data_IF_398794875518
#
_entry.id   IF_398794875518
#
_cell.length_a   1.000
_cell.length_b   1.000
_cell.length_c   1.000
_cell.angle_alpha   90.00
_cell.angle_beta   90.00
_cell.angle_gamma   90.00
#
_symmetry.space_group_name_H-M   'P 1'
#
loop_
_entity.id
_entity.type
_entity.pdbx_description
1 polymer ?
#
# COMPACT_ATOMS: atom_id res chain seq x y z
N UNK A 1 -17.41 34.47 -27.94
CA UNK A 1 -17.59 32.65 -27.73
C UNK A 1 -16.19 31.16 -28.10
N UNK A 2 -15.53 30.65 -27.31
CA UNK A 2 -14.72 29.99 -27.70
C UNK A 2 -14.75 29.25 -28.89
N UNK A 3 -14.47 29.03 -29.73
CA UNK A 3 -14.95 27.79 -31.05
C UNK A 3 -14.82 25.87 -30.76
N UNK A 4 -14.72 25.86 -29.51
CA UNK A 4 -14.16 24.55 -29.46
C UNK A 4 -15.09 23.84 -28.48
N UNK A 5 -15.52 22.49 -28.89
CA UNK A 5 -16.01 21.59 -28.34
C UNK A 5 -15.66 20.66 -27.50
N UNK A 6 -15.35 20.15 -26.47
CA UNK A 6 -14.32 19.35 -25.58
C UNK A 6 -15.60 17.64 -25.67
N UNK A 7 -14.21 16.67 -25.66
CA UNK A 7 -15.10 15.38 -25.73
C UNK A 7 -15.62 15.26 -24.31
N UNK A 8 -16.87 14.56 -24.24
CA UNK A 8 -17.20 14.27 -22.86
C UNK A 8 -18.50 15.18 -22.39
N UNK A 9 -18.46 16.49 -23.33
CA UNK A 9 -19.63 17.58 -23.07
C UNK A 9 -20.61 17.23 -24.12
N UNK A 10 -22.22 17.28 -23.88
CA UNK A 10 -23.17 17.24 -24.25
C UNK A 10 -24.15 18.70 -24.77
N UNK A 11 -24.77 18.84 -25.83
CA UNK A 11 -25.43 19.65 -26.49
C UNK A 11 -26.64 20.13 -26.18
N UNK A 12 -26.72 21.23 -25.22
CA UNK A 12 -27.98 21.11 -24.51
C UNK A 12 -29.27 21.89 -25.68
N UNK A 13 -29.02 22.79 -26.51
CA UNK A 13 -30.00 23.23 -27.32
C UNK A 13 -28.92 23.43 -29.02
N UNK A 14 -29.38 23.25 -30.22
CA UNK A 14 -28.99 23.35 -31.42
C UNK A 14 -28.63 22.44 -32.54
N UNK A 15 -27.68 22.32 -33.22
CA UNK A 15 -27.31 22.29 -34.10
C UNK A 15 -26.38 22.53 -34.85
N UNK A 16 -24.83 21.83 -35.23
CA UNK A 16 -24.00 22.16 -35.97
C UNK A 16 -23.15 21.06 -36.08
N UNK A 17 -21.72 21.74 -37.16
CA UNK A 17 -21.26 20.61 -37.73
C UNK A 17 -19.90 21.21 -37.60
N UNK A 18 -18.94 20.18 -36.57
CA UNK A 18 -17.72 20.48 -36.22
C UNK A 18 -16.82 19.45 -36.82
N UNK A 19 -14.82 20.03 -36.91
CA UNK A 19 -14.62 19.19 -37.27
C UNK A 19 -13.66 18.27 -36.15
N UNK A 20 -13.60 17.02 -35.79
CA UNK A 20 -12.57 16.30 -35.06
C UNK A 20 -11.60 16.87 -35.27
N UNK A 21 -10.75 17.24 -34.02
CA UNK A 21 -9.17 17.64 -33.76
C UNK A 21 -8.38 16.61 -33.22
N UNK A 22 -9.03 15.93 -32.12
CA UNK A 22 -8.50 14.85 -31.61
C UNK A 22 -9.65 13.49 -30.78
N UNK A 23 -8.62 12.10 -30.82
CA UNK A 23 -9.49 11.45 -30.04
C UNK A 23 -8.96 10.80 -29.12
N UNK A 24 -9.39 9.90 -28.36
CA UNK A 24 -8.25 8.87 -27.58
C UNK A 24 -7.65 9.52 -26.43
N UNK A 25 -6.69 9.33 -25.93
CA UNK A 25 -6.21 10.00 -24.62
C UNK A 25 -5.55 11.15 -25.21
N UNK A 26 -5.11 11.97 -26.72
CA UNK A 26 -5.17 13.38 -26.89
C UNK A 26 -6.59 14.14 -26.73
N UNK A 27 -6.94 13.96 -26.45
CA UNK A 27 -8.27 15.00 -25.97
C UNK A 27 -7.72 14.94 -24.72
N UNK A 28 -8.61 16.13 -23.97
CA UNK A 28 -8.67 17.30 -23.02
C UNK A 28 -8.92 15.86 -21.88
N UNK A 29 -10.58 15.14 -21.74
CA UNK A 29 -10.84 14.45 -20.97
C UNK A 29 -9.67 13.08 -21.32
N UNK A 30 -9.13 12.63 -22.12
CA UNK A 30 -8.36 11.69 -22.23
C UNK A 30 -6.88 11.90 -20.52
N UNK A 31 -6.57 13.17 -21.26
CA UNK A 31 -5.13 13.81 -20.50
C UNK A 31 -5.84 13.47 -19.48
N UNK A 32 -6.88 14.05 -18.84
CA UNK A 32 -7.02 14.31 -17.17
C UNK A 32 -7.03 12.45 -16.62
N UNK A 33 -8.06 11.47 -17.55
CA UNK A 33 -8.10 10.21 -17.12
C UNK A 33 -6.25 9.65 -16.73
N UNK A 34 -5.68 9.64 -17.98
CA UNK A 34 -4.33 9.14 -17.84
C UNK A 34 -3.75 9.74 -16.80
N UNK A 35 -3.76 11.17 -15.91
CA UNK A 35 -2.70 11.66 -15.27
C UNK A 35 -3.64 11.20 -13.54
N UNK A 36 -4.94 11.34 -13.69
CA UNK A 36 -5.16 10.43 -12.21
C UNK A 36 -5.31 9.07 -12.38
N UNK A 37 -4.58 8.34 -13.39
CA UNK A 37 -4.15 6.73 -13.33
C UNK A 37 -2.46 6.61 -12.90
N UNK A 38 -2.32 7.94 -13.14
CA UNK A 38 -0.32 7.32 -13.12
C UNK A 38 -0.14 7.49 -11.59
N UNK A 39 -1.21 8.04 -10.67
CA UNK A 39 -1.14 8.57 -9.14
C UNK A 39 -1.44 7.07 -8.15
N UNK A 40 -2.27 6.54 -9.04
CA UNK A 40 -3.03 5.08 -8.37
C UNK A 40 -2.12 4.42 -7.82
N UNK A 41 -1.22 3.71 -8.57
CA UNK A 41 0.44 2.90 -8.40
C UNK A 41 1.09 2.89 -6.90
N UNK A 42 0.45 3.93 -5.99
CA UNK A 42 1.34 4.27 -4.73
C UNK A 42 1.00 3.96 -3.66
N UNK A 43 1.92 2.96 -3.31
CA UNK A 43 2.24 2.29 -1.95
C UNK A 43 1.58 3.13 -0.63
N UNK A 44 1.19 3.19 0.16
CA UNK A 44 0.58 3.67 1.70
C UNK A 44 1.97 4.05 2.35
N UNK A 45 1.78 5.03 2.55
CA UNK A 45 2.65 5.65 4.30
C UNK A 45 3.23 4.27 4.79
N UNK A 46 1.97 4.09 6.11
CA UNK A 46 2.24 2.97 6.56
C UNK A 46 2.82 1.64 5.47
N UNK A 47 2.35 1.26 4.42
CA UNK A 47 3.02 0.07 3.57
C UNK A 47 4.12 0.40 3.56
N UNK A 48 4.88 1.46 3.24
CA UNK A 48 6.15 1.69 3.04
C UNK A 48 7.11 1.58 4.37
N UNK A 49 7.09 1.94 5.26
CA UNK A 49 7.22 1.66 6.65
C UNK A 49 7.19 0.50 7.65
N UNK A 50 5.86 -0.23 7.17
CA UNK A 50 5.83 -1.67 7.55
C UNK A 50 6.63 -2.57 6.69
N UNK A 51 7.14 -2.57 5.34
CA UNK A 51 7.97 -2.86 4.31
C UNK A 51 9.33 -2.69 4.47
N UNK A 52 9.51 -1.35 4.88
CA UNK A 52 11.35 -1.06 6.00
C UNK A 52 11.79 -2.05 6.94
N UNK A 53 10.19 -1.84 7.85
CA UNK A 53 10.77 -2.60 9.02
C UNK A 53 10.79 -4.40 8.64
N UNK A 54 9.66 -4.57 8.16
CA UNK A 54 9.94 -6.27 7.28
C UNK A 54 10.80 -6.76 6.79
N UNK A 55 11.92 -5.99 5.85
CA UNK A 55 13.46 -6.07 5.31
C UNK A 55 14.28 -5.72 6.56
N UNK A 56 14.03 -5.22 7.52
CA UNK A 56 15.16 -4.77 8.51
C UNK A 56 15.44 -6.13 9.28
N UNK A 57 14.00 -6.63 9.90
CA UNK A 57 13.71 -7.73 10.57
C UNK A 57 14.54 -8.80 10.04
N UNK A 58 14.03 -9.58 8.88
CA UNK A 58 14.29 -10.05 7.50
C UNK A 58 16.13 -10.33 7.50
N UNK A 59 16.16 -9.32 7.10
CA UNK A 59 17.44 -9.11 7.13
C UNK A 59 18.21 -9.82 8.45
N UNK A 60 18.51 -9.29 9.49
CA UNK A 60 18.16 -9.17 11.05
C UNK A 60 18.52 -11.08 11.26
N UNK A 61 17.25 -11.74 10.76
CA UNK A 61 16.93 -12.91 11.35
C UNK A 61 17.66 -13.66 9.77
N UNK A 62 18.23 -13.44 9.08
CA UNK A 62 19.00 -14.36 8.03
C UNK A 62 20.56 -14.04 8.10
N UNK A 63 20.90 -13.45 8.72
CA UNK A 63 22.22 -13.06 9.32
C UNK A 63 22.56 -14.04 10.58
N UNK A 64 21.55 -13.98 11.25
CA UNK A 64 21.62 -14.76 12.74
C UNK A 64 21.45 -16.37 12.18
N UNK A 65 20.82 -16.47 11.89
CA UNK A 65 20.28 -17.84 11.39
C UNK A 65 21.70 -18.40 10.26
N UNK A 66 22.29 -17.66 9.48
CA UNK A 66 23.29 -18.27 8.88
C UNK A 66 24.33 -18.35 9.85
N UNK A 67 24.22 -17.58 10.71
CA UNK A 67 25.66 -16.65 11.82
C UNK A 67 25.52 -18.50 12.83
N UNK A 68 24.28 -18.74 13.30
CA UNK A 68 23.78 -19.97 13.88
C UNK A 68 24.94 -21.42 13.52
N UNK A 69 23.94 -21.56 11.60
CA UNK A 69 24.79 -22.40 11.23
C UNK A 69 26.54 -23.17 10.94
N UNK A 70 27.27 -21.62 10.69
CA UNK A 70 28.16 -21.35 10.66
C UNK A 70 28.96 -22.10 12.34
N UNK A 71 28.32 -21.15 12.99
CA UNK A 71 28.89 -21.77 14.70
C UNK A 71 28.95 -23.38 14.68
N UNK A 72 27.74 -23.96 14.72
CA UNK A 72 27.50 -25.26 14.18
C UNK A 72 28.05 -26.20 14.10
N UNK A 73 28.81 -25.55 12.53
CA UNK A 73 29.39 -26.61 11.67
C UNK A 73 30.84 -26.16 12.06
N UNK A 74 31.25 -25.01 12.94
CA UNK A 74 32.67 -24.97 12.63
C UNK A 74 32.87 -25.24 14.32
N UNK A 75 31.91 -25.56 15.32
CA UNK A 75 32.17 -26.54 16.50
C UNK A 75 32.14 -27.60 16.06
N UNK A 76 31.70 -28.27 14.90
CA UNK A 76 30.92 -29.73 14.62
C UNK A 76 32.88 -30.17 14.07
N UNK A 77 33.18 -29.04 13.44
CA UNK A 77 34.67 -29.59 12.30
C UNK A 77 35.63 -29.32 13.14
N UNK A 78 35.69 -28.06 14.10
CA UNK A 78 36.62 -28.42 15.76
C UNK A 78 36.66 -29.83 16.35
N UNK A 79 35.39 -30.35 16.82
CA UNK A 79 35.51 -31.23 17.48
C UNK A 79 35.98 -32.56 16.52
N UNK A 80 35.78 -32.43 15.25
CA UNK A 80 36.30 -33.30 14.45
C UNK A 80 37.73 -33.53 14.08
N UNK A 81 38.55 -32.48 14.43
CA UNK A 81 40.16 -31.50 14.26
C UNK A 81 40.59 -32.49 15.55
N UNK A 82 40.06 -32.18 16.59
CA UNK A 82 40.22 -32.17 17.85
C UNK A 82 40.58 -34.03 17.90
N UNK A 83 40.90 -34.89 17.53
CA UNK A 83 41.35 -36.33 17.84
C UNK A 83 41.27 -36.81 18.95
N UNK A 84 40.42 -36.25 20.26
CA UNK A 84 40.77 -36.48 21.41
C UNK A 84 39.31 -37.00 22.35
N UNK A 85 38.14 -37.49 21.35
CA UNK A 85 37.36 -37.72 22.23
C UNK A 85 36.51 -38.88 21.56
N UNK A 86 36.59 -39.45 20.11
CA UNK A 86 35.63 -40.07 19.91
C UNK A 86 36.72 -41.90 18.80
N UNK A 87 37.57 -42.77 19.45
CA UNK A 87 37.75 -43.81 19.08
C UNK A 87 36.30 -44.38 18.28
N UNK A 88 35.50 -44.03 17.45
CA UNK A 88 34.56 -44.62 16.90
C UNK A 88 34.70 -44.42 15.67
N UNK A 89 34.00 -45.47 14.64
CA UNK A 89 34.40 -45.60 13.39
C UNK A 89 33.62 -44.88 12.37
N UNK A 90 34.17 -44.12 11.47
CA UNK A 90 33.56 -43.24 10.56
C UNK A 90 31.71 -44.07 9.77
N UNK A 91 30.96 -43.63 10.17
CA UNK A 91 29.86 -44.15 9.88
C UNK A 91 28.82 -42.98 9.07
N UNK A 92 28.95 -43.18 8.24
CA UNK A 92 28.25 -42.27 6.89
C UNK A 92 26.85 -41.86 7.32
N UNK A 93 26.34 -42.91 8.28
CA UNK A 93 24.68 -42.73 8.30
C UNK A 93 24.40 -41.47 9.36
N UNK A 94 25.17 -41.68 10.69
CA UNK A 94 25.18 -40.60 12.00
C UNK A 94 25.30 -38.74 11.39
N UNK A 95 26.58 -38.79 10.43
CA UNK A 95 26.85 -37.71 10.21
C UNK A 95 25.90 -37.05 9.11
N UNK A 96 25.06 -37.34 8.26
CA UNK A 96 24.19 -37.14 7.15
C UNK A 96 23.01 -36.68 8.08
N UNK A 97 22.37 -37.21 9.00
CA UNK A 97 21.16 -36.83 10.21
C UNK A 97 22.12 -35.44 10.65
N UNK A 98 23.19 -35.17 11.45
CA UNK A 98 23.45 -33.98 12.20
C UNK A 98 23.70 -32.53 11.18
N UNK A 99 24.69 -33.01 9.91
CA UNK A 99 24.23 -31.97 9.00
C UNK A 99 23.33 -31.75 9.17
N UNK A 100 22.09 -32.17 8.37
CA UNK A 100 20.69 -31.86 8.30
C UNK A 100 20.07 -31.40 9.58
N UNK A 101 20.40 -31.58 11.26
CA UNK A 101 19.98 -31.08 12.29
C UNK A 101 20.58 -29.52 12.16
N UNK A 102 21.74 -29.15 11.92
CA UNK A 102 22.12 -27.77 11.84
C UNK A 102 21.39 -26.84 10.68
N UNK A 103 21.10 -27.78 9.84
CA UNK A 103 20.30 -26.61 8.52
C UNK A 103 18.85 -26.62 8.94
N UNK A 104 17.96 -27.94 9.52
CA UNK A 104 16.83 -27.26 10.09
C UNK A 104 16.95 -26.36 11.19
N UNK A 105 17.43 -26.47 11.59
CA UNK A 105 17.74 -25.23 13.24
C UNK A 105 18.61 -23.94 12.87
N UNK A 106 19.26 -23.79 11.60
CA UNK A 106 19.18 -22.31 10.94
C UNK A 106 17.75 -21.66 10.36
N UNK A 107 16.88 -23.00 9.97
CA UNK A 107 15.80 -22.26 8.62
C UNK A 107 14.61 -22.35 10.19
N UNK A 108 14.90 -22.78 11.39
CA UNK A 108 13.74 -22.47 12.00
C UNK A 108 14.04 -20.93 13.18
N UNK A 109 15.22 -21.06 12.80
CA UNK A 109 15.38 -19.84 13.12
C UNK A 109 14.93 -18.46 12.44
N UNK A 110 15.37 -18.85 11.42
CA UNK A 110 14.70 -17.80 9.85
C UNK A 110 13.44 -17.78 10.00
N UNK A 111 12.60 -19.20 9.89
CA UNK A 111 11.17 -18.91 9.75
C UNK A 111 10.49 -18.22 11.00
N UNK A 112 11.05 -18.48 12.11
CA UNK A 112 10.57 -17.37 13.42
C UNK A 112 10.72 -16.14 13.33
N UNK A 113 11.88 -15.64 12.53
CA UNK A 113 12.28 -14.08 12.56
C UNK A 113 11.01 -13.45 11.17
N UNK A 114 10.54 -14.30 10.15
CA UNK A 114 9.90 -13.34 9.38
C UNK A 114 8.74 -13.46 10.15
N UNK A 115 8.51 -11.92 9.87
CA UNK A 115 6.69 -11.38 10.48
C UNK A 115 5.58 -11.56 9.59
N UNK A 116 5.68 -12.64 9.18
CA UNK A 116 4.47 -13.41 7.99
C UNK A 116 2.89 -12.31 8.70
N UNK A 117 2.63 -12.71 10.11
CA UNK A 117 1.45 -12.12 10.44
C UNK A 117 1.24 -10.37 10.42
N UNK A 118 2.34 -9.75 10.52
CA UNK A 118 2.44 -8.33 10.41
C UNK A 118 1.53 -7.92 9.29
N UNK A 119 1.41 -7.89 7.73
CA UNK A 119 0.83 -7.39 6.96
C UNK A 119 -0.75 -7.76 7.29
N UNK A 120 -0.94 -9.17 7.73
CA UNK A 120 -2.28 -9.61 8.28
C UNK A 120 -2.59 -8.89 9.00
N UNK A 121 -2.23 -8.62 10.05
CA UNK A 121 -2.80 -7.66 11.11
C UNK A 121 -3.41 -6.37 11.05
N UNK A 122 -2.47 -5.79 10.19
CA UNK A 122 -2.82 -4.63 9.48
C UNK A 122 -3.96 -4.51 8.45
N UNK A 123 -3.76 -5.55 7.61
CA UNK A 123 -5.44 -5.47 6.50
C UNK A 123 -6.52 -5.87 7.41
N UNK A 124 -6.74 -7.31 8.63
CA UNK A 124 -7.95 -6.84 9.11
C UNK A 124 -8.37 -5.71 10.03
N UNK A 125 -7.27 -4.70 10.74
CA UNK A 125 -7.25 -3.68 11.03
C UNK A 125 -8.17 -2.40 10.34
N UNK A 126 -7.70 -2.44 8.97
CA UNK A 126 -8.09 -1.34 8.11
C UNK A 126 -9.61 -1.76 7.60
N UNK A 127 -9.90 -3.02 7.33
CA UNK A 127 -11.05 -3.44 6.83
C UNK A 127 -11.95 -3.30 7.82
N UNK A 128 -11.60 -4.27 8.96
CA UNK A 128 -12.95 -3.29 10.14
C UNK A 128 -12.90 -1.96 10.48
N UNK A 129 -11.91 -1.01 10.15
CA UNK A 129 -12.17 0.65 9.97
C UNK A 129 -12.67 0.96 8.87
N UNK A 130 -12.82 0.49 7.72
CA UNK A 130 -13.23 0.99 6.70
C UNK A 130 -14.90 0.41 6.80
N UNK A 131 -15.50 -0.83 7.50
CA UNK A 131 -16.53 -1.58 8.07
C UNK A 131 -17.59 -0.38 8.84
N UNK A 132 -16.52 0.14 9.91
CA UNK A 132 -16.77 0.73 10.59
C UNK A 132 -17.49 2.48 9.88
N UNK A 133 -16.58 2.58 9.46
CA UNK A 133 -16.62 4.16 8.37
C UNK A 133 -17.75 4.39 7.08
N UNK A 134 -17.88 2.97 6.42
CA UNK A 134 -19.67 2.84 5.70
C UNK A 134 -20.76 2.74 6.80
N UNK A 135 -20.56 2.38 8.17
CA UNK A 135 -21.74 2.76 9.10
C UNK A 135 -22.41 4.47 8.93
N UNK A 136 -20.79 5.10 9.29
CA UNK A 136 -20.79 6.46 9.30
C UNK A 136 -21.06 7.46 8.20
N UNK A 137 -21.44 6.51 7.54
CA UNK A 137 -21.87 7.18 5.85
C UNK A 137 -20.65 7.56 5.30
N UNK A 138 -19.85 7.26 5.48
CA UNK A 138 -18.08 7.51 4.68
C UNK A 138 -17.85 5.86 4.28
N UNK A 139 -18.00 6.18 2.40
CA UNK A 139 -17.41 5.20 1.62
C UNK A 139 -16.13 5.45 1.65
N UNK A 140 -15.30 4.66 1.84
CA UNK A 140 -13.89 3.95 1.79
C UNK A 140 -13.74 3.56 -0.16
N UNK A 141 -13.14 3.82 -0.74
CA UNK A 141 -12.64 2.97 -2.21
C UNK A 141 -11.99 2.47 -1.94
N UNK A 142 -10.81 2.75 -1.78
CA UNK A 142 -9.07 2.35 -1.27
C UNK A 142 -8.98 1.97 0.38
N UNK A 143 -8.12 1.15 0.79
CA UNK A 143 -7.83 0.90 2.08
C UNK A 143 -6.42 1.83 2.38
N UNK A 144 -5.58 2.21 1.44
CA UNK A 144 -4.91 3.37 1.95
C UNK A 144 -5.46 4.41 1.70
N UNK A 145 -6.43 4.86 1.36
CA UNK A 145 -6.95 6.21 1.66
C UNK A 145 -7.34 6.40 3.41
N UNK A 146 -7.20 5.79 3.69
CA UNK A 146 -8.24 5.15 5.09
C UNK A 146 -7.21 6.30 5.80
N UNK A 147 -5.81 5.27 5.69
CA UNK A 147 -4.81 5.59 6.58
C UNK A 147 -4.33 6.75 6.22
N UNK A 148 -3.81 7.40 4.87
CA UNK A 148 -3.41 8.41 4.24
C UNK A 148 -4.27 10.08 5.36
N UNK A 149 -5.74 9.63 5.44
CA UNK A 149 -6.96 10.65 5.23
C UNK A 149 -6.25 11.20 7.45
N UNK A 150 -5.71 9.86 7.93
CA UNK A 150 -5.39 10.23 9.59
C UNK A 150 -3.91 11.12 9.73
N UNK A 151 -3.02 11.14 8.49
CA UNK A 151 -2.27 12.88 8.77
C UNK A 151 -2.14 13.61 7.91
N UNK A 152 -3.89 13.49 7.44
CA UNK A 152 -4.14 15.16 6.65
C UNK A 152 -3.77 15.97 7.94
N UNK A 153 -2.89 17.36 6.84
CA UNK A 153 -3.00 18.50 7.66
C UNK A 153 -3.86 19.58 7.55
N UNK A 154 -4.35 19.62 6.06
CA UNK A 154 -5.00 20.62 4.71
C UNK A 154 -6.03 19.87 4.28
N UNK A 155 -7.30 20.31 4.65
CA UNK A 155 -8.22 19.56 3.78
C UNK A 155 -8.98 20.79 2.56
N UNK A 156 -8.48 20.36 1.44
CA UNK A 156 -9.38 21.29 -0.02
C UNK A 156 -10.56 21.19 -0.06
N UNK A 157 -11.93 21.42 1.04
CA UNK A 157 -13.09 21.15 0.24
C UNK A 157 -13.66 22.52 -1.06
N UNK A 158 -13.95 21.79 -1.66
CA UNK A 158 -15.05 22.41 -2.59
C UNK A 158 -16.83 23.33 -2.16
N UNK A 159 -16.54 24.38 -2.67
CA UNK A 159 -17.62 25.03 -1.42
C UNK A 159 -18.83 24.92 -2.71
N UNK A 160 -19.64 24.64 -3.52
CA UNK A 160 -20.50 24.87 -4.55
C UNK A 160 -21.09 22.80 -4.26
N UNK A 161 -21.91 22.37 -3.31
CA UNK A 161 -22.43 21.27 -3.37
C UNK A 161 -21.49 20.38 -2.27
N UNK A 162 -20.30 20.91 -1.50
CA UNK A 162 -19.71 20.38 -0.14
C UNK A 162 -20.10 21.18 0.80
N UNK A 163 -19.95 22.47 0.71
CA UNK A 163 -19.94 23.27 1.91
C UNK A 163 -21.21 24.15 1.82
N UNK A 164 -21.85 23.88 0.76
CA UNK A 164 -23.16 24.42 0.15
C UNK A 164 -24.31 23.72 0.10
N UNK A 165 -25.59 23.94 0.16
CA UNK A 165 -26.66 22.72 -0.25
C UNK A 165 -26.73 22.64 -1.51
N UNK A 166 -26.20 23.34 -2.28
CA UNK A 166 -26.64 23.70 -3.93
C UNK A 166 -27.84 23.94 -4.03
N UNK A 167 -28.32 24.25 -3.29
CA UNK A 167 -29.90 25.00 -2.78
C UNK A 167 -29.47 26.85 -3.14
N UNK A 168 -29.79 27.41 -4.25
CA UNK A 168 -29.79 28.34 -4.80
C UNK A 168 -31.11 29.43 -4.45
N UNK A 169 -31.02 30.37 -3.36
CA UNK A 169 -32.15 31.09 -2.66
C UNK A 169 -32.18 32.31 -2.94
N UNK A 170 -32.91 33.44 -3.16
CA UNK A 170 -32.95 34.60 -2.70
C UNK A 170 -33.10 35.55 -1.72
N UNK A 171 -32.44 35.90 -1.11
CA UNK A 171 -32.06 36.04 0.26
C UNK A 171 -32.47 37.48 0.35
N UNK A 172 -32.62 38.52 -0.24
CA UNK A 172 -32.34 40.15 -0.79
C UNK A 172 -32.06 40.32 -1.65
N UNK A 173 -33.95 41.42 -1.63
CA UNK A 173 -34.21 41.80 -3.00
C UNK A 173 -34.35 43.61 -2.46
N UNK A 174 -33.83 44.34 -3.71
CA UNK A 174 -34.18 45.84 -3.32
C UNK A 174 -34.91 46.21 -4.37
N UNK A 175 -36.39 46.94 -4.11
CA UNK A 175 -37.04 47.13 -5.32
C UNK A 175 -37.51 48.47 -4.31
N UNK A 176 -37.68 49.19 -5.15
CA UNK A 176 -38.66 50.97 -5.26
C UNK A 176 -37.63 51.87 -3.77
N UNK A 177 -36.37 51.15 -3.72
CA UNK A 177 -35.56 52.14 -2.66
C UNK A 177 -35.74 51.12 -0.83
N UNK A 178 -36.38 50.24 -1.23
CA UNK A 178 -36.43 49.14 -0.05
C UNK A 178 -35.50 47.71 0.34
N UNK A 179 -35.34 47.34 1.12
CA UNK A 179 -34.89 46.01 0.89
C UNK A 179 -35.65 45.23 1.34
N UNK A 180 -36.17 44.16 0.51
CA UNK A 180 -37.39 43.21 1.48
C UNK A 180 -36.02 42.19 1.58
#
# INVERSE_FOLDING_TARGET
ASPAVFAGTYVEEGEGLMVVLAVGTSTYQGMMVEKMNEDEDSKSVLQNKLDDMTTLITRAGAIAGVLTVLVLLARFGMAFWDRSCCKERWDNSIHHLEWLRFMVTGVTIFVVAVPEGLPLAVTIALAFSVKKMMNDQNLVRHLSACETMGSATTICSDKTGTLTTGKMSVVRMMAGGEVC
#
